data_IF_177851885596
#
_entry.id   IF_177851885596
#
_cell.length_a   1.000
_cell.length_b   1.000
_cell.length_c   1.000
_cell.angle_alpha   90.00
_cell.angle_beta   90.00
_cell.angle_gamma   90.00
#
_symmetry.space_group_name_H-M   'P 1'
#
loop_
_entity.id
_entity.type
_entity.pdbx_description
1 polymer ?
#
# COMPACT_ATOMS: atom_id res chain seq x y z
N UNK A 1 9.50 22.88 -3.45
CA UNK A 1 9.29 21.99 -3.64
C UNK A 1 8.97 21.64 -2.37
N UNK A 2 7.54 21.53 -2.66
CA UNK A 2 6.69 21.06 -1.45
C UNK A 2 6.72 19.41 -1.45
N UNK A 3 7.68 18.83 -0.97
CA UNK A 3 7.87 17.30 -0.18
C UNK A 3 7.11 17.30 0.83
N UNK A 4 5.46 17.70 1.34
CA UNK A 4 4.85 17.79 2.44
C UNK A 4 3.54 17.21 2.50
N UNK A 5 3.89 15.91 2.78
CA UNK A 5 2.49 15.00 3.29
C UNK A 5 3.04 14.88 4.86
N UNK A 6 2.14 15.11 5.48
CA UNK A 6 2.29 14.68 6.60
C UNK A 6 1.98 13.26 7.14
N UNK A 7 2.36 12.96 8.73
CA UNK A 7 2.53 11.49 8.95
C UNK A 7 1.12 10.83 8.96
N UNK A 8 0.08 11.97 9.26
CA UNK A 8 -1.68 11.38 8.89
C UNK A 8 -1.87 11.33 7.30
N UNK A 9 -1.50 11.83 6.35
CA UNK A 9 -1.64 11.73 5.39
C UNK A 9 -0.63 10.68 4.81
N UNK A 10 0.80 10.22 5.04
CA UNK A 10 1.21 9.03 4.81
C UNK A 10 0.41 7.71 5.74
N UNK A 11 0.22 7.70 6.29
CA UNK A 11 -0.88 6.73 7.02
C UNK A 11 -2.13 6.40 5.94
N UNK A 12 -2.53 7.36 5.55
CA UNK A 12 -4.12 7.21 4.70
C UNK A 12 -3.45 7.06 3.34
N UNK A 13 -2.38 7.13 2.68
CA UNK A 13 -1.92 6.80 1.24
C UNK A 13 -1.29 5.06 1.75
N UNK A 14 -0.51 5.24 2.55
CA UNK A 14 -0.65 3.25 3.63
C UNK A 14 -1.76 2.59 3.41
N UNK A 15 -2.76 2.74 4.11
CA UNK A 15 -3.68 2.18 4.11
C UNK A 15 -4.25 2.12 2.98
N UNK A 16 -4.61 3.39 2.08
CA UNK A 16 -5.09 2.71 0.67
C UNK A 16 -4.32 2.64 -0.56
N UNK A 17 -2.82 1.93 -0.35
CA UNK A 17 -2.74 1.50 -1.35
C UNK A 17 -2.36 0.17 -0.69
N UNK A 18 -3.21 -0.47 0.39
CA UNK A 18 -3.58 -1.90 0.83
C UNK A 18 -4.97 -2.12 -0.14
N UNK A 19 -5.62 -1.44 -0.11
CA UNK A 19 -6.92 -1.53 -0.70
C UNK A 19 -7.05 -1.24 -2.07
N UNK A 20 -6.18 -0.14 -2.76
CA UNK A 20 -6.24 0.40 -4.01
C UNK A 20 -4.86 0.57 -4.65
N UNK A 21 -4.49 0.28 -5.93
CA UNK A 21 -3.26 0.75 -6.24
C UNK A 21 -2.92 2.30 -6.42
N UNK A 22 -2.51 3.16 -5.88
CA UNK A 22 -1.53 4.32 -5.62
C UNK A 22 -1.20 4.87 -7.07
N UNK A 23 -1.17 5.85 -7.16
CA UNK A 23 -0.84 6.67 -8.51
C UNK A 23 0.82 7.06 -8.06
N UNK A 24 1.73 6.82 -9.63
CA UNK A 24 2.69 7.45 -9.47
C UNK A 24 3.44 8.63 -8.67
N UNK A 25 2.35 9.71 -8.30
CA UNK A 25 2.52 10.97 -7.67
C UNK A 25 2.55 10.46 -6.19
N UNK A 26 1.61 9.85 -5.82
CA UNK A 26 0.91 9.38 -4.45
C UNK A 26 2.09 8.45 -4.22
N UNK A 27 2.94 7.16 -4.99
CA UNK A 27 3.88 6.20 -4.36
C UNK A 27 4.66 7.39 -4.01
N UNK A 28 5.58 7.86 -4.86
CA UNK A 28 6.49 8.98 -4.60
C UNK A 28 6.85 9.85 -3.80
N UNK A 29 5.64 10.94 -3.60
CA UNK A 29 5.37 11.42 -2.27
C UNK A 29 5.47 10.42 -0.99
N UNK A 30 4.65 9.33 -0.91
CA UNK A 30 4.70 8.59 -0.13
C UNK A 30 6.17 7.65 0.10
N UNK A 31 7.01 7.66 -0.70
CA UNK A 31 8.00 7.26 -0.38
C UNK A 31 9.13 8.08 0.05
N UNK A 32 9.15 9.58 -0.41
CA UNK A 32 10.14 10.27 0.27
C UNK A 32 9.65 10.78 1.52
N UNK A 33 8.47 10.92 2.07
CA UNK A 33 8.37 10.38 3.68
C UNK A 33 8.79 9.89 4.41
N UNK A 34 8.42 7.89 3.76
CA UNK A 34 9.33 6.99 4.51
C UNK A 34 10.54 7.07 4.17
N UNK A 35 11.50 7.79 3.72
CA UNK A 35 12.93 8.00 4.13
C UNK A 35 13.37 8.72 5.28
N UNK A 36 12.44 9.37 5.42
CA UNK A 36 12.35 10.65 6.56
C UNK A 36 12.39 10.62 8.11
N UNK A 37 10.55 9.82 7.54
CA UNK A 37 10.11 9.63 9.20
C UNK A 37 10.40 7.81 9.13
N UNK A 38 10.72 7.39 10.02
CA UNK A 38 10.91 6.01 10.97
C UNK A 38 9.63 5.50 11.40
N UNK A 39 9.14 6.25 12.24
CA UNK A 39 7.50 6.05 12.52
C UNK A 39 6.64 5.62 11.11
N UNK A 40 6.33 6.02 10.27
CA UNK A 40 5.84 5.42 9.17
C UNK A 40 6.41 4.63 8.61
N UNK A 41 7.81 4.55 8.50
CA UNK A 41 8.87 3.27 7.83
C UNK A 41 8.70 2.19 8.02
N UNK A 42 7.86 1.85 9.80
CA UNK A 42 7.86 1.26 10.77
C UNK A 42 6.02 0.30 10.20
N UNK A 43 5.58 1.56 10.32
CA UNK A 43 4.13 1.41 9.62
C UNK A 43 3.69 0.59 8.50
N UNK A 44 4.57 1.24 7.73
CA UNK A 44 4.51 0.51 6.34
C UNK A 44 4.87 -0.89 6.02
N UNK A 45 6.26 -1.03 7.09
CA UNK A 45 6.05 -2.94 7.03
C UNK A 45 5.54 -3.73 7.56
N UNK A 46 4.94 -2.73 8.75
CA UNK A 46 4.05 -4.07 9.49
C UNK A 46 3.04 -4.17 8.74
N UNK A 47 2.13 -3.19 7.76
CA UNK A 47 1.27 -3.45 6.74
C UNK A 47 1.79 -4.80 5.44
N UNK A 48 2.98 -3.90 5.27
CA UNK A 48 3.14 -4.88 4.12
C UNK A 48 3.48 -6.75 4.63
N UNK A 49 4.19 -6.54 6.02
CA UNK A 49 3.93 -8.06 6.88
C UNK A 49 2.72 -8.87 6.78
N UNK A 50 1.47 -7.84 7.05
CA UNK A 50 0.13 -8.86 7.51
C UNK A 50 -0.15 -8.97 5.92
N UNK A 51 0.14 -8.17 4.67
CA UNK A 51 -0.47 -8.19 3.63
C UNK A 51 0.35 -9.77 3.13
N UNK A 52 1.60 -9.71 3.27
CA UNK A 52 2.21 -10.67 2.87
C UNK A 52 2.22 -12.23 3.56
N UNK A 53 1.35 -12.41 5.06
CA UNK A 53 1.50 -13.40 5.58
C UNK A 53 -0.38 -13.77 5.23
N UNK A 54 -1.43 -13.21 4.40
CA UNK A 54 -2.43 -13.36 4.02
C UNK A 54 -2.45 -13.87 2.79
N UNK A 55 -1.78 -13.25 1.70
CA UNK A 55 -1.18 -13.91 0.61
C UNK A 55 -0.71 -15.71 1.22
N UNK A 56 0.16 -15.56 2.04
CA UNK A 56 0.86 -16.83 2.14
C UNK A 56 -0.13 -18.13 2.74
N UNK A 57 -1.13 -18.10 3.32
CA UNK A 57 -2.23 -18.67 4.02
C UNK A 57 -3.14 -18.80 2.88
N UNK A 58 -3.74 -17.80 1.89
CA UNK A 58 -4.20 -18.30 0.71
C UNK A 58 -3.85 -19.32 -0.38
N UNK A 59 -1.97 -19.47 -0.37
CA UNK A 59 -1.80 -20.04 -1.46
C UNK A 59 -1.54 -21.74 -0.46
N UNK A 60 -1.52 -21.90 0.66
CA UNK A 60 -1.87 -23.27 1.84
C UNK A 60 -2.63 -23.63 2.22
N UNK A 61 -3.88 -23.70 1.46
CA UNK A 61 -5.28 -24.30 1.64
C UNK A 61 -6.41 -24.17 2.18
N UNK A 62 -6.78 -22.77 2.17
CA UNK A 62 -8.36 -22.99 2.43
C UNK A 62 -9.18 -22.00 0.93
N UNK A 63 -10.05 -22.42 0.58
CA UNK A 63 -10.46 -21.83 -0.88
C UNK A 63 -10.91 -20.05 -0.45
N UNK A 64 -9.53 -19.46 -0.78
CA UNK A 64 -9.66 -17.88 -0.93
C UNK A 64 -10.78 -17.51 -1.95
N UNK A 65 -12.15 -17.53 -0.95
CA UNK A 65 -13.03 -16.51 -1.99
C UNK A 65 -12.62 -15.13 -2.74
N UNK A 66 -12.13 -15.86 -3.92
CA UNK A 66 -11.88 -14.40 -4.92
C UNK A 66 -13.42 -13.41 -5.24
N UNK A 67 -13.75 -13.08 -4.26
CA UNK A 67 -14.87 -11.84 -4.52
C UNK A 67 -14.00 -10.41 -5.12
N UNK A 68 -13.90 -10.60 -6.75
CA UNK A 68 -14.14 -9.27 -7.26
C UNK A 68 -14.12 -7.98 -7.07
N UNK A 69 -12.80 -7.56 -7.39
CA UNK A 69 -13.06 -6.32 -8.30
C UNK A 69 -12.20 -6.07 -9.93
N UNK A 70 -12.27 -6.74 -11.17
CA UNK A 70 -12.55 -6.23 -12.17
C UNK A 70 -11.79 -4.93 -12.12
N UNK A 71 -11.89 -4.35 -13.59
CA UNK A 71 -11.06 -3.14 -14.04
C UNK A 71 -10.09 -2.74 -14.81
N UNK A 72 -9.97 -3.04 -15.96
CA UNK A 72 -8.86 -2.75 -16.87
C UNK A 72 -8.98 -1.39 -17.03
N UNK A 73 -7.45 -0.68 -17.42
CA UNK A 73 -7.82 0.42 -18.41
C UNK A 73 -6.36 1.23 -18.46
N UNK A 74 -5.61 1.14 -19.58
CA UNK A 74 -4.67 1.68 -20.70
C UNK A 74 -4.26 1.13 -21.42
N UNK A 75 -4.20 0.27 -22.66
CA UNK A 75 -4.06 1.48 -23.71
C UNK A 75 -3.10 1.89 -24.35
N UNK A 76 -2.10 0.50 -25.08
CA UNK A 76 -2.14 0.97 -26.14
C UNK A 76 -1.68 -0.55 -27.15
#
# INVERSE_FOLDING_TARGET
MSVFIVCKQAHQLISEGLDRPLSLSERTQLKMHLAICRACTGFDGQMSFLRKAMKKTASEGLPAETDNADGKGSAT
#
